data_IF_590338443123
#
_entry.id   IF_590338443123
#
_cell.length_a   1.000
_cell.length_b   1.000
_cell.length_c   1.000
_cell.angle_alpha   90.00
_cell.angle_beta   90.00
_cell.angle_gamma   90.00
#
_symmetry.space_group_name_H-M   'P 1'
#
loop_
_entity.id
_entity.type
_entity.pdbx_description
1 polymer ?
#
# COMPACT_ATOMS: atom_id res chain seq x y z
N UNK A 1 15.34 4.75 10.74
CA UNK A 1 14.02 5.30 9.64
C UNK A 1 14.12 7.18 8.84
N UNK A 2 13.67 6.44 7.83
CA UNK A 2 13.78 8.16 6.72
C UNK A 2 12.63 8.09 6.43
N UNK A 3 11.89 9.92 6.90
CA UNK A 3 10.85 10.29 6.61
C UNK A 3 10.61 10.52 4.48
N UNK A 4 9.61 10.11 4.34
CA UNK A 4 8.89 9.61 2.73
C UNK A 4 7.78 10.45 3.04
N UNK A 5 7.61 11.20 1.73
CA UNK A 5 6.04 11.60 0.73
C UNK A 5 5.93 10.45 0.24
N UNK A 6 4.81 9.83 0.32
CA UNK A 6 4.16 8.74 -0.13
C UNK A 6 2.78 8.21 -1.62
N UNK A 7 2.86 7.76 -2.31
CA UNK A 7 1.77 7.79 -3.15
C UNK A 7 1.27 6.27 -3.31
N UNK A 8 0.31 5.76 -2.88
CA UNK A 8 -0.34 4.24 -2.74
C UNK A 8 -1.67 4.00 -3.63
N UNK A 9 -0.94 3.06 -5.03
CA UNK A 9 -2.33 3.12 -5.87
C UNK A 9 -2.85 1.76 -5.73
N UNK A 10 -3.85 1.21 -5.46
CA UNK A 10 -4.56 -0.48 -5.49
C UNK A 10 -5.15 0.33 -6.66
N UNK A 11 -4.52 -1.08 -7.73
CA UNK A 11 -5.48 -1.05 -9.14
C UNK A 11 -6.43 -2.35 -8.49
N UNK A 12 -7.27 -1.35 -9.09
CA UNK A 12 -8.43 -2.74 -9.59
C UNK A 12 -9.58 -2.68 -10.71
N UNK A 13 -10.11 -3.95 -11.22
CA UNK A 13 -11.00 -3.34 -12.18
C UNK A 13 -12.43 -2.40 -12.17
N UNK A 14 -12.54 -1.48 -11.06
CA UNK A 14 -13.50 -0.85 -10.97
C UNK A 14 -13.18 0.68 -10.76
N UNK A 15 -11.70 0.98 -11.00
CA UNK A 15 -10.95 2.53 -10.96
C UNK A 15 -9.61 2.12 -9.51
N UNK A 16 -9.26 3.11 -9.79
CA UNK A 16 -7.68 3.34 -8.82
C UNK A 16 -8.25 3.82 -7.71
N UNK A 17 -8.22 3.29 -6.67
CA UNK A 17 -8.36 4.06 -5.38
C UNK A 17 -6.74 4.30 -4.96
N UNK A 18 -6.44 5.66 -4.76
CA UNK A 18 -5.23 6.10 -4.65
C UNK A 18 -5.19 6.70 -3.33
N UNK A 19 -3.79 6.45 -2.08
CA UNK A 19 -3.62 7.52 -0.89
C UNK A 19 -2.36 7.81 -1.11
N UNK A 20 -2.14 9.48 -0.88
CA UNK A 20 -0.73 9.87 -0.02
C UNK A 20 -1.03 10.48 0.90
N UNK A 21 0.20 10.78 1.39
CA UNK A 21 0.60 11.25 2.71
C UNK A 21 2.32 11.22 2.90
N UNK A 22 2.22 11.56 4.64
CA UNK A 22 3.45 11.55 4.66
C UNK A 22 4.13 9.86 5.50
N UNK A 23 4.82 9.63 5.14
CA UNK A 23 5.15 8.66 6.41
C UNK A 23 6.59 7.68 6.23
N UNK A 24 7.41 6.90 6.22
CA UNK A 24 8.55 6.67 7.50
C UNK A 24 8.97 5.07 6.35
N UNK A 25 9.93 5.37 5.94
CA UNK A 25 10.50 3.80 4.95
C UNK A 25 11.68 3.76 6.58
N UNK A 26 11.65 2.07 6.75
CA UNK A 26 12.50 1.62 7.53
C UNK A 26 13.33 0.64 6.73
N UNK A 27 13.98 -0.09 7.31
CA UNK A 27 15.23 -1.04 6.76
C UNK A 27 14.52 -1.32 5.25
N UNK A 28 13.23 -1.75 5.42
CA UNK A 28 12.37 -2.75 4.53
C UNK A 28 11.33 -2.56 4.33
N UNK A 29 10.49 -1.57 5.11
CA UNK A 29 9.22 -1.55 5.10
C UNK A 29 8.65 0.10 4.73
N UNK A 30 7.26 0.04 4.50
CA UNK A 30 6.55 1.63 4.66
C UNK A 30 5.71 1.55 5.37
N UNK A 31 6.03 2.51 5.85
CA UNK A 31 4.97 2.62 7.34
C UNK A 31 4.11 4.20 7.43
N UNK A 32 2.85 3.79 7.48
CA UNK A 32 1.78 4.97 7.29
C UNK A 32 1.04 5.04 8.41
N UNK A 33 0.22 6.36 8.75
CA UNK A 33 -0.34 6.92 9.89
C UNK A 33 -1.92 6.54 8.96
N UNK A 34 -2.95 5.89 8.89
CA UNK A 34 -4.05 6.10 8.25
C UNK A 34 -5.19 6.15 9.50
N UNK A 35 -6.71 6.32 8.55
CA UNK A 35 -7.92 6.41 9.66
C UNK A 35 -8.33 5.63 8.55
N UNK A 36 -9.03 4.91 9.54
CA UNK A 36 -10.79 4.20 9.49
C UNK A 36 -11.22 4.48 9.07
N UNK A 37 -12.58 3.59 8.42
CA UNK A 37 -13.71 4.43 7.94
C UNK A 37 -15.45 4.64 8.92
N UNK A 38 -14.48 4.14 10.29
CA UNK A 38 -15.13 4.82 11.41
C UNK A 38 -14.42 5.76 12.08
N UNK A 39 -13.00 6.27 11.68
CA UNK A 39 -12.42 7.31 12.23
C UNK A 39 -11.14 6.91 13.36
N UNK A 40 -11.63 5.88 13.37
CA UNK A 40 -10.40 5.26 14.08
C UNK A 40 -9.00 5.05 13.53
N UNK A 41 -8.16 5.62 14.30
CA UNK A 41 -6.40 6.41 13.61
C UNK A 41 -5.93 4.61 14.04
N UNK A 42 -4.78 4.33 12.69
CA UNK A 42 -3.79 2.55 12.78
C UNK A 42 -3.00 3.29 12.15
N UNK A 43 -2.18 1.95 12.23
CA UNK A 43 -0.72 2.63 11.67
C UNK A 43 -1.26 1.32 10.67
N UNK A 44 -0.37 1.23 9.36
CA UNK A 44 -0.58 0.47 7.84
C UNK A 44 0.65 0.55 8.08
N UNK A 45 1.49 -0.93 7.70
CA UNK A 45 2.46 -1.59 6.99
C UNK A 45 2.45 -2.01 5.77
N UNK A 46 3.38 -1.52 5.03
CA UNK A 46 3.71 -2.14 3.77
C UNK A 46 5.21 -3.09 4.02
N UNK A 47 4.82 -4.44 4.31
CA UNK A 47 6.17 -5.01 4.31
C UNK A 47 6.91 -5.58 3.45
N UNK A 48 8.34 -5.14 3.30
CA UNK A 48 9.32 -5.57 2.57
C UNK A 48 9.23 -4.58 0.97
N UNK A 49 8.59 -3.73 1.01
CA UNK A 49 8.26 -2.81 -0.62
C UNK A 49 9.12 -2.48 -0.83
N UNK A 50 10.23 -2.05 0.02
CA UNK A 50 11.50 -1.35 -0.53
C UNK A 50 12.29 -2.23 -1.41
N UNK A 51 12.42 -3.57 -1.30
CA UNK A 51 12.45 -4.88 -1.75
C UNK A 51 12.53 -4.65 -3.57
N UNK A 52 11.12 -4.19 -4.03
CA UNK A 52 10.44 -4.18 -4.92
C UNK A 52 10.55 -2.57 -5.69
N UNK A 53 11.20 -1.69 -4.36
CA UNK A 53 10.97 -0.05 -5.49
C UNK A 53 12.02 0.25 -6.34
N UNK A 54 12.37 0.52 -6.86
CA UNK A 54 13.47 0.78 -7.81
C UNK A 54 13.23 2.37 -8.04
N UNK A 55 14.68 3.20 -7.95
CA UNK A 55 14.92 4.52 -8.07
C UNK A 55 14.08 4.70 -9.65
N UNK A 56 13.51 6.22 -9.75
CA UNK A 56 12.61 6.75 -10.87
C UNK A 56 13.92 7.04 -11.54
N UNK A 57 14.00 6.77 -13.21
CA UNK A 57 14.87 7.43 -13.46
C UNK A 57 14.73 9.58 -14.18
N UNK A 58 15.72 10.12 -13.98
CA UNK A 58 15.79 11.42 -13.95
C UNK A 58 15.05 11.85 -12.93
N UNK A 59 14.84 11.27 -11.19
CA UNK A 59 14.05 12.06 -10.32
C UNK A 59 14.61 11.59 -9.29
N UNK A 60 15.66 12.88 -8.90
CA UNK A 60 16.46 12.29 -6.89
C UNK A 60 15.69 11.68 -6.19
N UNK A 61 16.00 10.99 -5.60
CA UNK A 61 15.25 10.42 -4.03
C UNK A 61 13.75 9.69 -4.46
N UNK A 62 13.68 9.61 -5.47
CA UNK A 62 12.23 8.89 -5.68
C UNK A 62 12.48 7.81 -6.17
N UNK A 63 11.17 6.70 -5.84
CA UNK A 63 11.42 5.13 -5.97
C UNK A 63 10.01 4.40 -5.97
N UNK A 64 9.88 3.22 -6.95
CA UNK A 64 8.80 3.28 -7.34
C UNK A 64 8.49 1.28 -7.31
N UNK A 65 7.44 0.71 -6.62
CA UNK A 65 7.45 -0.70 -7.20
C UNK A 65 6.21 -0.93 -6.76
N UNK A 66 6.41 -2.40 -7.04
CA UNK A 66 4.74 -3.17 -6.96
C UNK A 66 5.17 -3.87 -5.38
N UNK A 67 3.63 -3.69 -4.50
CA UNK A 67 3.90 -4.41 -3.09
C UNK A 67 2.37 -5.19 -3.50
N UNK A 68 2.23 -6.81 -3.21
CA UNK A 68 1.26 -7.53 -3.02
C UNK A 68 1.22 -7.82 -1.60
N UNK A 69 -0.03 -7.62 -1.77
CA UNK A 69 -0.90 -8.32 -0.42
C UNK A 69 -2.49 -9.49 -0.58
N UNK A 70 -1.88 -10.73 0.50
CA UNK A 70 -3.09 -11.81 0.61
C UNK A 70 -3.87 -11.16 1.08
N UNK A 71 -5.05 -11.23 1.15
CA UNK A 71 -5.98 -10.81 2.11
C UNK A 71 -6.92 -11.98 1.75
N UNK A 72 -8.10 -12.71 2.80
CA UNK A 72 -9.01 -13.20 2.89
C UNK A 72 -10.23 -11.98 3.07
N UNK A 73 -11.43 -12.72 2.04
CA UNK A 73 -12.16 -11.78 2.09
C UNK A 73 -13.33 -12.84 1.95
N UNK A 74 -14.61 -12.35 2.95
CA UNK A 74 -15.89 -12.66 2.86
C UNK A 74 -16.82 -12.42 1.35
N UNK A 75 -17.07 -13.70 0.84
CA UNK A 75 -18.21 -13.15 -0.56
C UNK A 75 -19.53 -13.83 0.17
N UNK A 76 -20.35 -13.28 -0.06
CA UNK A 76 -21.89 -13.86 0.45
C UNK A 76 -22.55 -14.68 -1.11
N UNK A 77 -23.01 -15.54 -0.96
CA UNK A 77 -23.40 -16.31 -1.86
C UNK A 77 -24.37 -17.27 -1.41
N UNK A 78 -25.42 -16.79 -2.16
CA UNK A 78 -26.90 -17.57 -1.59
C UNK A 78 -27.43 -17.95 -0.40
N UNK A 79 -26.96 -16.58 0.53
CA UNK A 79 -27.76 -16.65 2.01
C UNK A 79 -26.33 -17.37 3.07
N UNK A 80 -25.37 -17.70 2.53
CA UNK A 80 -24.26 -18.53 2.93
C UNK A 80 -22.85 -17.35 2.85
N UNK A 81 -21.97 -17.48 4.03
CA UNK A 81 -20.64 -17.02 3.70
C UNK A 81 -19.53 -17.82 2.96
N UNK A 82 -18.60 -17.29 2.11
CA UNK A 82 -17.55 -18.46 1.89
C UNK A 82 -16.27 -17.73 1.66
N UNK A 83 -15.38 -17.76 2.32
CA UNK A 83 -13.96 -17.05 2.32
C UNK A 83 -13.01 -17.60 1.21
N UNK A 84 -12.85 -16.03 0.35
CA UNK A 84 -11.71 -16.53 -0.44
C UNK A 84 -10.53 -15.77 -0.30
N UNK A 85 -9.19 -16.33 -0.61
CA UNK A 85 -8.16 -15.72 -0.62
C UNK A 85 -8.14 -14.68 -2.38
N UNK A 86 -7.55 -13.45 -1.86
CA UNK A 86 -7.71 -12.72 -2.84
C UNK A 86 -6.46 -12.08 -2.93
N UNK A 87 -5.54 -11.88 -3.93
CA UNK A 87 -3.80 -11.36 -3.82
C UNK A 87 -4.56 -9.51 -4.35
N UNK A 88 -3.84 -8.90 -3.72
CA UNK A 88 -3.91 -6.82 -4.36
C UNK A 88 -2.90 -6.89 -4.60
N UNK A 89 -2.92 -6.02 -5.62
CA UNK A 89 -1.42 -5.42 -5.95
C UNK A 89 -1.49 -4.03 -6.00
N UNK A 90 -0.66 -3.35 -5.36
CA UNK A 90 -0.13 -1.69 -5.07
C UNK A 90 0.47 -1.37 -6.00
N UNK A 91 0.67 -0.18 -6.40
CA UNK A 91 1.94 0.53 -6.49
C UNK A 91 2.02 1.46 -6.04
N UNK A 92 3.67 1.54 -5.00
CA UNK A 92 3.91 2.13 -4.25
C UNK A 92 5.21 2.92 -4.78
N UNK A 93 4.60 4.27 -4.50
CA UNK A 93 5.95 5.17 -4.66
C UNK A 93 6.04 6.41 -3.47
N UNK A 94 7.29 6.63 -3.51
CA UNK A 94 7.77 7.41 -2.07
C UNK A 94 8.81 8.50 -2.69
N UNK A 95 9.17 9.53 -1.83
CA UNK A 95 10.27 10.02 -2.33
C UNK A 95 10.75 10.61 -0.81
N UNK A 96 12.00 10.55 -0.49
CA UNK A 96 13.05 10.73 0.92
C UNK A 96 12.64 12.09 0.35
N UNK A 97 12.51 12.95 2.08
CA UNK A 97 12.63 14.55 2.34
C UNK A 97 13.82 14.69 3.20
#
# INVERSE_FOLDING_TARGET
MKKVVYSISRLNRFGNTKMTGVGFITGSDLVIACVSQKGNPYIRVFEDCVKNCHPVTGRENEYKGAHYEIREVEVEKNGSYDTREIEIEYSVWYKLV
#
